data_IF_392736881135
#
_entry.id   IF_392736881135
#
_cell.length_a   1.000
_cell.length_b   1.000
_cell.length_c   1.000
_cell.angle_alpha   90.00
_cell.angle_beta   90.00
_cell.angle_gamma   90.00
#
_symmetry.space_group_name_H-M   'P 1'
#
loop_
_entity.id
_entity.type
_entity.pdbx_description
1 polymer ?
#
# COMPACT_ATOMS: atom_id res chain seq x y z
N UNK A 1 13.42 1.20 15.40
CA UNK A 1 11.66 0.62 14.54
C UNK A 1 11.24 1.53 14.33
N UNK A 2 11.54 2.61 15.10
CA UNK A 2 10.67 3.95 14.48
C UNK A 2 11.22 4.37 13.57
N UNK A 3 10.50 4.45 11.74
CA UNK A 3 10.78 4.47 11.05
C UNK A 3 10.05 5.92 10.00
N UNK A 4 10.21 6.61 8.81
CA UNK A 4 9.59 7.35 8.22
C UNK A 4 7.78 7.02 8.08
N UNK A 5 7.66 6.09 7.82
CA UNK A 5 6.30 5.97 7.55
C UNK A 5 5.80 4.82 8.76
N UNK A 6 6.18 4.09 9.03
CA UNK A 6 5.81 2.78 10.43
C UNK A 6 6.43 2.36 11.25
N UNK A 7 6.10 1.90 11.96
CA UNK A 7 7.23 1.02 12.87
C UNK A 7 7.37 0.00 12.32
N UNK A 8 8.67 -0.49 13.17
CA UNK A 8 8.98 -2.39 12.10
C UNK A 8 10.59 -2.65 12.95
N UNK A 9 10.89 -3.65 12.89
CA UNK A 9 11.31 -4.50 13.45
C UNK A 9 11.45 -6.17 12.94
N UNK A 10 12.93 -6.45 13.69
CA UNK A 10 12.89 -7.96 13.91
C UNK A 10 12.61 -8.75 15.00
N UNK A 11 11.02 -9.24 15.22
CA UNK A 11 10.52 -10.02 16.33
C UNK A 11 11.69 -10.27 17.38
N UNK A 12 11.19 -10.14 18.55
CA UNK A 12 12.56 -10.84 19.50
C UNK A 12 13.24 -10.00 19.57
N UNK A 13 13.76 -9.14 18.63
CA UNK A 13 15.20 -8.65 18.55
C UNK A 13 15.24 -7.30 18.71
N UNK A 14 14.45 -6.37 18.08
CA UNK A 14 14.64 -4.88 18.05
C UNK A 14 12.96 -4.86 18.15
N UNK A 15 11.67 -5.45 17.67
CA UNK A 15 10.37 -5.29 18.27
C UNK A 15 10.35 -6.23 19.01
N UNK A 16 10.12 -5.85 20.24
CA UNK A 16 10.16 -6.78 21.71
C UNK A 16 8.59 -6.55 22.01
N UNK A 17 7.90 -7.45 23.08
CA UNK A 17 6.67 -7.08 23.44
C UNK A 17 6.50 -6.22 24.26
N UNK A 18 7.29 -5.64 25.44
CA UNK A 18 7.61 -5.02 26.24
C UNK A 18 7.60 -3.24 25.11
N UNK A 19 8.65 -3.44 24.45
CA UNK A 19 8.73 -2.11 23.62
C UNK A 19 7.20 -1.98 22.98
N UNK A 20 6.55 -3.02 22.52
CA UNK A 20 4.89 -2.74 21.79
C UNK A 20 3.92 -2.33 22.66
N UNK A 21 4.30 -2.99 24.02
CA UNK A 21 3.31 -2.48 25.24
C UNK A 21 3.39 -0.56 25.52
N UNK A 22 4.66 -0.47 25.52
CA UNK A 22 4.97 1.26 25.59
C UNK A 22 4.71 2.05 24.11
N UNK A 23 4.55 1.85 23.01
CA UNK A 23 4.09 2.06 21.99
C UNK A 23 2.53 2.02 21.94
N UNK A 24 1.66 1.15 22.82
CA UNK A 24 0.52 0.61 22.91
C UNK A 24 0.06 2.27 23.66
N UNK A 25 0.69 2.03 25.08
CA UNK A 25 0.27 3.16 26.33
C UNK A 25 0.98 4.47 25.31
N UNK A 26 1.43 5.01 24.32
CA UNK A 26 2.03 6.12 23.43
C UNK A 26 0.70 6.46 22.64
N UNK A 27 0.38 5.56 22.08
CA UNK A 27 -0.69 5.37 21.15
C UNK A 27 -1.84 6.06 21.63
N UNK A 28 -2.42 5.13 23.12
CA UNK A 28 -3.58 5.58 24.18
C UNK A 28 -3.49 6.70 24.42
N UNK A 29 -2.11 7.31 25.12
CA UNK A 29 -2.08 8.42 25.46
C UNK A 29 -2.73 9.67 24.38
N UNK A 30 -2.56 9.04 23.11
CA UNK A 30 -2.90 10.51 22.19
C UNK A 30 -4.42 10.13 21.68
N UNK A 31 -5.10 9.07 22.10
CA UNK A 31 -6.43 9.44 21.85
C UNK A 31 -7.07 9.96 22.50
N UNK A 32 -8.22 10.39 22.02
CA UNK A 32 -8.83 11.41 23.05
C UNK A 32 -9.96 10.54 23.88
N UNK A 33 -10.31 11.35 25.23
CA UNK A 33 -11.19 10.48 25.82
C UNK A 33 -12.53 9.92 25.13
N UNK A 34 -12.89 9.01 25.13
CA UNK A 34 -14.21 8.30 24.86
C UNK A 34 -13.71 7.67 23.21
N UNK A 35 -13.18 7.67 22.71
CA UNK A 35 -12.95 7.58 21.07
C UNK A 35 -12.34 6.10 21.58
N UNK A 36 -12.34 4.90 20.80
CA UNK A 36 -12.20 3.82 20.41
C UNK A 36 -11.38 3.67 19.08
N UNK A 37 -10.14 2.83 19.02
CA UNK A 37 -9.53 2.22 18.44
C UNK A 37 -9.67 0.90 17.79
N UNK A 38 -9.27 0.82 16.50
CA UNK A 38 -9.50 -0.35 15.85
C UNK A 38 -8.04 -1.00 15.65
N UNK A 39 -8.28 -2.41 16.15
CA UNK A 39 -6.79 -3.33 16.29
C UNK A 39 -6.77 -4.49 14.98
N UNK A 40 -6.12 -4.94 13.97
CA UNK A 40 -6.22 -5.90 13.14
C UNK A 40 -4.41 -6.36 13.22
N UNK A 41 -4.60 -7.47 12.51
CA UNK A 41 -3.64 -8.13 12.32
C UNK A 41 -3.27 -8.81 10.84
N UNK A 42 -2.30 -9.11 10.05
CA UNK A 42 -2.15 -9.81 9.27
C UNK A 42 -1.90 -11.23 10.11
N UNK A 43 -0.99 -12.26 8.76
CA UNK A 43 -0.96 -13.75 8.77
C UNK A 43 0.01 -14.02 9.69
N UNK A 44 0.96 -13.04 9.70
CA UNK A 44 2.07 -13.86 10.39
C UNK A 44 2.07 -14.38 11.72
N UNK A 45 3.02 -15.34 12.03
CA UNK A 45 2.74 -16.22 13.42
C UNK A 45 2.82 -15.43 14.68
N UNK A 46 3.89 -14.18 14.50
CA UNK A 46 4.03 -13.05 15.65
C UNK A 46 2.87 -12.60 16.01
N UNK A 47 2.28 -12.08 15.21
CA UNK A 47 0.80 -11.17 15.06
C UNK A 47 -0.03 -11.40 16.16
N UNK A 48 -0.46 -12.79 17.04
CA UNK A 48 -1.15 -12.76 17.98
C UNK A 48 -0.15 -12.16 19.20
N UNK A 49 0.49 -12.33 19.63
CA UNK A 49 1.18 -11.90 20.76
C UNK A 49 1.49 -10.81 20.76
N UNK A 50 1.56 -9.99 19.54
CA UNK A 50 1.74 -8.37 19.39
C UNK A 50 0.87 -7.72 19.42
N UNK A 51 -0.15 -8.36 19.09
CA UNK A 51 -1.82 -7.68 19.38
C UNK A 51 -1.81 -7.27 20.80
N UNK A 52 -1.96 -8.77 21.02
CA UNK A 52 -2.48 -8.80 22.62
C UNK A 52 -1.12 -7.59 24.14
N UNK A 53 -0.55 -7.62 23.40
CA UNK A 53 1.03 -6.74 24.65
C UNK A 53 0.65 -5.61 23.91
N UNK A 54 0.14 -4.57 22.51
CA UNK A 54 -0.49 -3.31 22.14
C UNK A 54 -2.27 -3.24 22.97
N UNK A 55 -2.92 -4.42 22.88
CA UNK A 55 -3.88 -3.64 23.57
C UNK A 55 -3.92 -3.63 25.16
N UNK A 56 -2.90 -4.71 25.74
CA UNK A 56 -2.61 -4.15 26.68
C UNK A 56 -2.05 -2.68 27.19
N UNK A 57 -1.11 -2.08 26.62
CA UNK A 57 -0.73 -1.20 26.56
C UNK A 57 -2.06 0.32 26.39
N UNK A 58 -2.54 0.31 25.34
CA UNK A 58 -3.82 0.93 25.08
C UNK A 58 -5.05 1.12 25.66
N UNK A 59 -5.32 -0.04 26.00
CA UNK A 59 -6.16 -0.15 27.49
C UNK A 59 -5.62 0.41 28.78
N UNK A 60 -4.70 0.50 29.25
CA UNK A 60 -3.97 1.00 30.23
C UNK A 60 -3.43 2.60 30.23
N UNK A 61 -3.78 2.75 28.95
CA UNK A 61 -3.78 4.22 28.91
C UNK A 61 -5.60 5.26 28.84
N UNK A 62 -6.47 4.00 28.95
CA UNK A 62 -7.70 4.93 28.94
C UNK A 62 -8.81 4.46 27.80
N UNK A 63 -7.99 3.57 26.63
CA UNK A 63 -8.50 3.62 24.63
C UNK A 63 -9.23 1.91 24.96
N UNK A 64 -10.41 2.27 24.47
CA UNK A 64 -11.21 1.52 23.92
C UNK A 64 -10.66 0.81 22.95
N UNK A 65 -10.73 0.01 22.94
CA UNK A 65 -10.45 -1.32 21.59
C UNK A 65 -11.39 -2.14 20.87
N UNK A 66 -11.18 -2.55 19.90
CA UNK A 66 -12.02 -3.21 18.99
C UNK A 66 -10.74 -3.63 18.07
N UNK A 67 -10.78 -5.23 18.60
CA UNK A 67 -10.26 -5.87 18.11
C UNK A 67 -10.94 -6.47 16.71
N UNK A 68 -10.21 -6.54 15.29
CA UNK A 68 -10.88 -7.12 14.05
C UNK A 68 -10.77 -8.25 13.93
N UNK A 69 -9.63 -8.48 14.77
CA UNK A 69 -8.80 -10.13 14.28
C UNK A 69 -7.96 -10.10 13.59
N UNK A 70 -7.86 -10.98 12.50
CA UNK A 70 -7.07 -11.18 11.27
C UNK A 70 -7.75 -10.42 10.17
N UNK A 71 -6.78 -9.47 9.32
CA UNK A 71 -7.29 -8.30 8.44
C UNK A 71 -6.46 -8.12 7.60
N UNK A 72 -6.53 -7.60 6.39
CA UNK A 72 -5.77 -6.39 5.45
C UNK A 72 -5.40 -5.23 6.26
N UNK A 73 -4.26 -4.60 5.80
CA UNK A 73 -4.12 -3.16 5.82
C UNK A 73 -5.63 -2.54 5.27
N UNK A 74 -5.63 -2.41 4.19
CA UNK A 74 -7.00 -2.17 3.66
C UNK A 74 -8.43 -2.33 4.60
N UNK A 75 -8.62 -3.72 4.96
CA UNK A 75 -9.84 -3.72 5.90
C UNK A 75 -9.52 -2.88 7.18
N UNK A 76 -8.79 -2.65 7.48
CA UNK A 76 -8.34 -1.92 9.10
C UNK A 76 -8.57 -1.06 8.56
N UNK A 77 -8.30 0.00 7.32
CA UNK A 77 -8.64 1.26 7.22
C UNK A 77 -9.72 1.39 6.95
N UNK A 78 -10.15 0.55 6.29
CA UNK A 78 -11.80 0.31 6.23
C UNK A 78 -13.19 0.19 7.41
N UNK A 79 -12.26 -0.37 8.75
CA UNK A 79 -12.85 -0.40 9.93
C UNK A 79 -12.61 0.64 10.62
N UNK A 80 -11.97 1.61 10.37
CA UNK A 80 -11.30 2.78 11.08
C UNK A 80 -12.79 3.91 10.34
N UNK A 81 -13.18 3.71 9.11
CA UNK A 81 -14.22 4.31 8.43
C UNK A 81 -15.29 4.01 8.79
N UNK A 82 -15.89 2.31 8.76
CA UNK A 82 -16.86 1.67 8.93
C UNK A 82 -17.54 2.07 10.37
N UNK A 83 -16.77 1.70 11.75
CA UNK A 83 -17.19 1.62 12.63
C UNK A 83 -16.86 3.23 13.61
N UNK A 84 -16.48 4.08 13.25
CA UNK A 84 -16.47 5.86 13.23
C UNK A 84 -15.07 5.95 14.13
N UNK A 85 -14.02 5.45 14.18
CA UNK A 85 -12.86 5.50 15.39
C UNK A 85 -12.02 6.34 14.87
N UNK A 86 -11.99 6.49 13.54
CA UNK A 86 -11.18 7.12 13.12
C UNK A 86 -9.85 7.16 13.43
N UNK A 87 -9.48 5.92 14.71
CA UNK A 87 -8.21 5.42 14.95
C UNK A 87 -8.03 3.83 14.55
N UNK A 88 -6.80 3.45 14.16
CA UNK A 88 -6.56 2.28 14.15
C UNK A 88 -5.07 2.01 13.99
N UNK A 89 -4.90 0.43 14.52
CA UNK A 89 -3.19 0.14 14.02
C UNK A 89 -3.75 -1.39 13.60
N UNK A 90 -2.76 -1.77 12.39
CA UNK A 90 -2.55 -3.29 11.83
C UNK A 90 -1.09 -3.55 12.20
N UNK A 91 -1.10 -4.54 12.68
CA UNK A 91 0.13 -5.15 13.33
C UNK A 91 0.28 -6.03 12.00
N UNK A 92 1.08 -5.62 10.92
CA UNK A 92 1.96 -6.32 10.06
C UNK A 92 3.34 -6.27 9.73
N UNK A 93 4.00 -6.85 8.84
CA UNK A 93 5.38 -6.68 8.04
C UNK A 93 5.25 -6.58 7.22
N UNK A 94 3.99 -6.47 6.02
CA UNK A 94 3.86 -6.44 5.19
C UNK A 94 4.51 -7.05 3.75
N UNK A 95 5.65 -6.59 2.73
CA UNK A 95 6.27 -7.42 2.21
C UNK A 95 7.55 -7.87 2.87
N UNK A 96 7.93 -8.01 4.34
CA UNK A 96 9.59 -7.98 4.92
C UNK A 96 8.89 -9.45 5.08
N UNK A 97 10.32 -9.71 5.29
CA UNK A 97 10.44 -11.65 5.59
C UNK A 97 9.66 -11.92 6.94
N UNK A 98 9.26 -13.17 6.79
CA UNK A 98 8.86 -13.95 8.52
C UNK A 98 8.94 -12.97 9.24
N UNK A 99 10.22 -13.19 9.86
CA UNK A 99 10.92 -12.88 11.62
C UNK A 99 10.23 -11.11 11.50
N UNK A 100 10.48 -10.17 10.55
CA UNK A 100 9.65 -9.31 10.94
C UNK A 100 7.99 -8.77 11.23
N UNK A 101 8.30 -7.66 12.10
CA UNK A 101 6.55 -7.14 11.94
C UNK A 101 7.17 -6.04 12.31
N UNK A 102 5.39 -5.14 12.63
CA UNK A 102 5.58 -4.10 12.34
C UNK A 102 4.13 -3.05 12.99
N UNK A 103 3.87 -2.13 12.97
CA UNK A 103 2.81 -1.12 13.04
C UNK A 103 2.49 0.10 12.08
N UNK A 104 1.29 -0.46 11.38
CA UNK A 104 0.75 0.78 10.57
C UNK A 104 0.12 1.82 10.68
N UNK A 105 -0.30 2.80 11.72
CA UNK A 105 -0.96 3.48 12.28
C UNK A 105 -1.81 4.67 11.97
N UNK A 106 -3.10 4.70 12.07
CA UNK A 106 -3.91 5.55 11.67
C UNK A 106 -4.53 6.36 12.91
N UNK A 107 -4.64 7.76 13.76
CA UNK A 107 -5.05 8.64 14.12
C UNK A 107 -5.81 10.10 14.01
N UNK A 108 -7.01 9.82 14.33
CA UNK A 108 -7.94 10.64 13.70
C UNK A 108 -8.52 10.98 12.36
N UNK A 109 -8.25 9.80 11.53
CA UNK A 109 -8.67 9.25 10.01
C UNK A 109 -7.49 9.70 9.24
N UNK A 110 -5.63 10.13 9.73
CA UNK A 110 -4.77 9.84 9.37
C UNK A 110 -3.71 9.08 9.47
N UNK A 111 -2.73 8.29 8.78
CA UNK A 111 -2.19 7.77 8.71
C UNK A 111 -0.55 8.65 9.26
N UNK A 112 -0.15 7.85 10.30
CA UNK A 112 1.03 8.95 10.64
C UNK A 112 2.15 8.56 10.32
N UNK A 113 2.89 9.66 10.02
CA UNK A 113 3.86 9.44 9.74
C UNK A 113 5.88 10.77 10.06
N UNK A 114 6.40 10.44 9.78
CA UNK A 114 7.77 11.55 10.33
C UNK A 114 7.85 12.10 11.53
N UNK A 115 7.14 12.82 11.96
CA UNK A 115 7.51 13.88 13.74
C UNK A 115 6.32 13.23 14.39
N UNK A 116 5.15 12.71 13.57
CA UNK A 116 4.17 11.96 14.55
C UNK A 116 4.43 10.74 15.17
N UNK A 117 5.10 10.15 14.29
CA UNK A 117 6.42 8.83 14.98
C UNK A 117 7.05 9.07 16.20
N UNK A 118 7.63 10.02 15.35
CA UNK A 118 9.00 10.31 16.80
C UNK A 118 8.39 11.05 17.79
N UNK A 119 7.25 11.66 18.02
CA UNK A 119 6.67 11.43 19.43
C UNK A 119 5.99 10.81 20.20
N UNK A 120 5.46 9.46 19.22
CA UNK A 120 5.26 8.25 19.81
C UNK A 120 6.71 7.83 21.09
N UNK A 121 7.60 8.20 20.04
CA UNK A 121 8.93 7.73 20.61
C UNK A 121 9.86 8.88 22.09
N UNK A 122 9.24 10.19 21.96
CA UNK A 122 9.36 10.98 22.61
C UNK A 122 8.91 10.73 23.99
N UNK A 123 7.56 10.40 23.86
CA UNK A 123 6.98 10.17 24.52
C UNK A 123 7.23 8.93 25.34
N UNK A 124 7.37 7.68 25.03
CA UNK A 124 7.94 6.44 25.42
C UNK A 124 9.03 7.14 26.39
N UNK A 125 10.40 7.26 25.86
CA UNK A 125 11.35 8.11 26.49
C UNK A 125 11.14 8.73 28.05
N UNK A 126 10.30 9.69 27.47
CA UNK A 126 9.81 10.58 28.99
C UNK A 126 8.97 9.97 29.72
N UNK A 127 8.69 8.65 29.33
CA UNK A 127 7.93 7.72 30.10
C UNK A 127 6.46 8.82 30.75
N UNK A 128 5.88 9.70 29.66
CA UNK A 128 4.85 10.31 29.73
C UNK A 128 3.63 9.35 28.68
N UNK A 129 2.90 8.55 29.57
CA UNK A 129 1.69 8.50 29.19
C UNK A 129 0.30 8.78 30.35
N UNK A 130 -0.78 8.78 29.65
CA UNK A 130 -2.05 8.48 30.51
C UNK A 130 -2.37 7.45 31.33
N UNK A 131 -2.82 7.53 32.23
CA UNK A 131 -3.23 6.24 32.68
C UNK A 131 -4.52 6.15 32.65
N UNK A 132 -5.24 5.29 32.56
CA UNK A 132 -6.65 4.86 32.94
C UNK A 132 -7.01 3.45 32.26
N UNK A 133 -8.38 3.25 32.21
CA UNK A 133 -8.71 1.94 32.15
C UNK A 133 -10.07 1.42 31.01
N UNK A 134 -9.49 1.53 29.87
CA UNK A 134 -10.49 0.58 28.27
C UNK A 134 -10.96 -0.53 28.50
N UNK A 135 -11.59 -0.77 27.47
CA UNK A 135 -12.46 -1.94 27.41
C UNK A 135 -12.11 -2.58 26.06
N UNK A 136 -12.15 -3.48 26.07
CA UNK A 136 -11.88 -4.19 24.80
C UNK A 136 -13.15 -4.89 24.45
N UNK A 137 -13.57 -4.95 23.18
CA UNK A 137 -14.46 -5.82 22.61
C UNK A 137 -14.06 -6.03 21.22
N UNK A 138 -14.50 -6.92 20.38
CA UNK A 138 -13.75 -7.04 19.04
C UNK A 138 -15.52 -7.53 18.18
N UNK A 139 -15.11 -7.81 16.97
CA UNK A 139 -16.03 -7.66 15.83
C UNK A 139 -15.80 -8.22 14.49
N UNK A 140 -16.23 -9.05 13.43
CA UNK A 140 -15.75 -9.00 12.16
C UNK A 140 -15.99 -7.81 11.47
N UNK A 141 -14.98 -7.25 10.70
CA UNK A 141 -15.34 -6.79 9.32
C UNK A 141 -15.53 -7.32 7.79
N UNK A 142 -15.32 -8.77 8.11
CA UNK A 142 -15.06 -9.06 6.80
C UNK A 142 -15.99 -8.61 5.56
N UNK A 143 -17.56 -9.33 5.96
CA UNK A 143 -18.50 -9.14 4.89
C UNK A 143 -18.91 -8.20 4.93
N UNK A 144 -18.73 -6.82 5.84
CA UNK A 144 -18.71 -5.95 5.70
C UNK A 144 -18.33 -5.38 4.37
N UNK A 145 -16.68 -5.39 4.29
CA UNK A 145 -15.96 -4.87 3.88
C UNK A 145 -16.18 -5.46 2.10
N UNK A 146 -16.31 -6.77 2.18
CA UNK A 146 -16.80 -7.59 0.81
C UNK A 146 -17.64 -6.95 0.20
N UNK A 147 -18.66 -6.99 1.01
CA UNK A 147 -20.08 -6.46 1.03
C UNK A 147 -19.87 -4.85 0.09
N UNK A 148 -18.86 -4.05 0.88
CA UNK A 148 -18.74 -2.37 0.50
C UNK A 148 -17.96 -2.80 -1.18
N UNK A 149 -16.63 -4.01 -0.92
CA UNK A 149 -16.54 -3.42 -2.69
C UNK A 149 -17.71 -3.48 -3.72
N UNK A 150 -18.41 -5.08 -3.47
CA UNK A 150 -18.69 -5.81 -4.64
C UNK A 150 -19.99 -5.03 -4.89
N UNK A 151 -20.55 -3.50 -3.76
CA UNK A 151 -21.84 -2.88 -4.83
C UNK A 151 -21.26 -2.00 -4.94
N UNK A 152 -20.06 -1.78 -5.47
CA UNK A 152 -19.40 -0.42 -5.82
C UNK A 152 -18.59 -1.04 -7.24
N UNK A 153 -18.82 -1.90 -7.59
CA UNK A 153 -17.63 -2.48 -8.79
C UNK A 153 -19.02 -3.56 -9.49
N UNK A 154 -18.80 -2.78 -11.06
CA UNK A 154 -19.94 -3.31 -11.89
C UNK A 154 -18.90 -3.68 -13.01
N UNK A 155 -18.67 -4.93 -13.59
CA UNK A 155 -18.32 -5.41 -14.81
C UNK A 155 -19.43 -5.46 -16.29
N UNK A 156 -18.90 -5.18 -16.46
CA UNK A 156 -19.35 -5.26 -18.05
C UNK A 156 -19.40 -6.83 -19.02
N UNK A 157 -18.47 -7.35 -18.31
CA UNK A 157 -18.56 -9.24 -18.98
C UNK A 157 -17.95 -9.78 -17.93
N UNK A 158 -18.52 -11.36 -17.72
CA UNK A 158 -17.48 -12.28 -17.41
C UNK A 158 -15.55 -11.71 -17.22
N UNK A 159 -15.25 -12.25 -16.46
CA UNK A 159 -13.71 -12.16 -16.74
C UNK A 159 -13.36 -13.49 -16.17
N UNK A 160 -12.49 -14.16 -16.84
CA UNK A 160 -11.70 -15.15 -15.96
C UNK A 160 -10.03 -14.87 -15.67
N UNK A 161 -9.78 -14.89 -14.44
CA UNK A 161 -8.77 -14.33 -13.99
C UNK A 161 -7.86 -15.41 -13.09
N UNK A 162 -6.84 -15.44 -12.79
CA UNK A 162 -6.04 -15.98 -11.78
C UNK A 162 -5.26 -14.44 -10.85
N UNK A 163 -5.76 -15.14 -9.59
CA UNK A 163 -4.97 -14.58 -8.29
C UNK A 163 -4.10 -14.58 -7.78
N UNK A 164 -3.18 -14.71 -7.19
CA UNK A 164 -2.10 -15.28 -6.36
C UNK A 164 -1.91 -14.36 -4.83
N UNK A 165 -2.42 -14.73 -3.81
CA UNK A 165 -1.93 -13.66 -2.56
C UNK A 165 -1.03 -14.22 -1.59
N UNK A 166 -0.04 -14.86 -2.39
CA UNK A 166 1.74 -15.21 -1.92
C UNK A 166 1.21 -15.63 -0.44
N UNK A 167 0.54 -16.76 0.00
CA UNK A 167 0.36 -16.71 1.09
C UNK A 167 -0.42 -15.38 2.53
N UNK A 168 -0.64 -14.69 1.85
CA UNK A 168 -0.55 -13.40 2.24
C UNK A 168 -2.81 -13.05 2.45
N UNK A 169 -2.22 -12.16 3.83
CA UNK A 169 -4.17 -12.17 3.95
C UNK A 169 -4.91 -11.42 2.73
N UNK A 170 -4.54 -10.98 1.91
CA UNK A 170 -5.82 -11.10 0.49
C UNK A 170 -6.37 -12.52 0.49
N UNK A 171 -6.01 -13.50 0.43
CA UNK A 171 -6.56 -14.85 0.17
C UNK A 171 -8.01 -14.75 1.66
N UNK A 172 -8.10 -14.12 2.47
CA UNK A 172 -9.37 -14.03 3.20
C UNK A 172 -10.54 -13.35 2.39
N UNK A 173 -10.36 -13.08 1.35
CA UNK A 173 -11.07 -11.68 0.70
C UNK A 173 -11.34 -11.89 -0.89
N UNK A 174 -9.97 -12.03 -1.15
CA UNK A 174 -9.99 -11.89 -2.68
C UNK A 174 -10.85 -12.70 -3.99
N UNK A 175 -10.78 -13.71 -3.25
CA UNK A 175 -11.40 -14.90 -3.91
C UNK A 175 -12.80 -14.54 -4.16
N UNK A 176 -13.18 -14.49 -2.66
CA UNK A 176 -15.15 -13.89 -2.55
C UNK A 176 -15.06 -12.97 -3.46
N UNK A 177 -14.55 -11.30 -3.29
CA UNK A 177 -14.67 -10.25 -4.03
C UNK A 177 -14.86 -10.68 -5.43
N UNK A 178 -13.86 -11.29 -5.90
CA UNK A 178 -13.69 -11.32 -6.99
C UNK A 178 -14.98 -12.24 -8.29
N UNK A 179 -14.99 -13.23 -7.73
CA UNK A 179 -16.22 -14.46 -7.77
C UNK A 179 -17.68 -13.17 -7.51
N UNK A 180 -18.06 -12.52 -6.21
CA UNK A 180 -19.00 -11.71 -6.28
C UNK A 180 -19.33 -10.59 -7.33
N UNK A 181 -18.21 -9.92 -8.06
CA UNK A 181 -18.48 -9.13 -9.19
C UNK A 181 -18.41 -10.01 -10.35
N UNK A 182 -18.69 -11.11 -10.31
CA UNK A 182 -18.72 -11.76 -11.35
C UNK A 182 -17.53 -12.60 -12.24
N UNK A 183 -16.59 -12.70 -11.89
CA UNK A 183 -15.12 -13.30 -12.29
C UNK A 183 -15.34 -15.32 -12.18
N UNK A 184 -14.32 -15.37 -12.84
CA UNK A 184 -14.17 -16.98 -12.89
C UNK A 184 -13.26 -16.75 -12.47
N UNK A 185 -12.85 -17.06 -10.82
CA UNK A 185 -11.32 -17.29 -10.42
C UNK A 185 -10.58 -18.62 -9.86
N UNK A 186 -9.60 -18.54 -10.81
CA UNK A 186 -8.43 -19.53 -9.92
C UNK A 186 -7.60 -18.93 -9.24
N UNK A 187 -7.11 -19.67 -8.02
CA UNK A 187 -6.84 -19.30 -7.05
C UNK A 187 -5.04 -19.79 -6.75
N UNK A 188 -3.99 -19.46 -6.31
CA UNK A 188 -2.81 -19.59 -6.12
C UNK A 188 -2.23 -18.92 -5.08
N UNK A 189 -2.05 -19.91 -4.14
CA UNK A 189 -1.37 -19.57 -2.48
C UNK A 189 -2.15 -18.33 -1.89
N UNK A 190 -3.61 -18.91 -1.79
CA UNK A 190 -4.87 -17.99 -0.97
C UNK A 190 -5.12 -18.47 0.17
N UNK A 191 -4.20 -19.51 0.91
CA UNK A 191 -4.86 -19.85 1.94
C UNK A 191 -2.96 -19.38 2.77
N UNK A 192 -4.22 -18.47 4.13
CA UNK A 192 -3.05 -17.77 4.47
C UNK A 192 -2.28 -18.58 5.68
N UNK A 193 -0.63 -18.41 5.05
CA UNK A 193 0.41 -19.06 6.13
C UNK A 193 1.29 -18.12 6.55
N UNK A 194 1.25 -17.55 7.82
CA UNK A 194 3.01 -16.59 7.86
C UNK A 194 4.22 -16.95 7.58
N UNK A 195 3.96 -17.92 7.49
CA UNK A 195 6.10 -18.39 7.22
C UNK A 195 6.21 -18.49 5.56
N UNK A 196 4.98 -18.26 4.41
CA UNK A 196 5.08 -17.85 3.02
C UNK A 196 5.52 -18.65 2.16
N UNK A 197 5.54 -20.25 2.42
CA UNK A 197 6.12 -21.16 2.00
C UNK A 197 6.42 -21.55 0.54
N UNK A 198 5.60 -20.69 -0.47
CA UNK A 198 5.63 -21.13 -1.96
C UNK A 198 6.94 -19.89 -2.17
N UNK A 199 6.28 -18.75 -2.12
CA UNK A 199 7.19 -17.64 -2.73
C UNK A 199 7.33 -16.43 -1.57
N UNK A 200 7.72 -15.23 -1.43
CA UNK A 200 7.66 -14.19 -1.01
C UNK A 200 6.49 -13.12 -1.56
N UNK A 201 6.13 -12.36 -0.80
CA UNK A 201 4.39 -11.77 -0.83
C UNK A 201 4.93 -10.63 -1.02
N UNK A 202 5.32 -10.51 -2.36
CA UNK A 202 5.84 -9.08 -2.87
C UNK A 202 5.47 -9.30 -4.52
N UNK A 203 4.69 -8.42 -5.27
CA UNK A 203 4.67 -8.62 -6.10
C UNK A 203 5.67 -7.57 -7.35
N UNK A 204 6.09 -6.87 -6.34
CA UNK A 204 7.05 -5.91 -6.93
C UNK A 204 8.24 -6.61 -7.94
N UNK A 205 8.51 -7.97 -7.24
CA UNK A 205 9.95 -8.89 -8.11
C UNK A 205 9.66 -9.59 -8.70
N UNK A 206 9.94 -9.47 -9.77
CA UNK A 206 9.45 -10.30 -11.09
C UNK A 206 9.59 -11.88 -10.33
N UNK A 207 10.38 -12.26 -9.81
CA UNK A 207 10.65 -13.95 -9.13
C UNK A 207 9.56 -14.41 -8.45
N UNK A 208 8.66 -13.54 -7.49
CA UNK A 208 7.54 -13.68 -7.05
C UNK A 208 6.47 -13.92 -7.85
N UNK A 209 6.01 -13.83 -9.15
CA UNK A 209 5.38 -13.72 -10.24
C UNK A 209 5.41 -15.31 -10.98
N UNK A 210 6.43 -15.89 -10.77
CA UNK A 210 6.95 -16.72 -11.67
C UNK A 210 5.48 -17.86 -12.07
N UNK A 211 4.98 -18.25 -10.73
CA UNK A 211 3.79 -19.03 -10.61
C UNK A 211 2.71 -18.61 -11.59
N UNK A 212 2.32 -16.87 -11.20
CA UNK A 212 1.13 -16.51 -12.00
C UNK A 212 1.18 -16.15 -13.33
N UNK A 213 3.02 -16.03 -13.76
CA UNK A 213 3.22 -15.81 -14.96
C UNK A 213 2.63 -17.14 -15.96
N UNK A 214 3.23 -18.12 -15.30
CA UNK A 214 3.24 -19.66 -15.78
C UNK A 214 1.77 -19.71 -15.95
N UNK A 215 0.99 -19.79 -15.23
CA UNK A 215 -0.64 -20.37 -14.84
C UNK A 215 -1.37 -19.56 -15.79
N UNK A 216 -0.94 -18.26 -15.75
CA UNK A 216 -1.74 -17.28 -16.25
C UNK A 216 -1.67 -17.63 -18.54
N UNK A 217 -0.07 -17.56 -18.83
CA UNK A 217 -0.02 -18.07 -19.78
C UNK A 217 0.12 -19.17 -20.12
N UNK A 218 -0.40 -20.75 -19.71
CA UNK A 218 -0.74 -21.67 -19.65
C UNK A 218 -2.10 -22.11 -19.85
N UNK A 219 -3.12 -21.50 -18.75
CA UNK A 219 -4.18 -21.75 -18.15
C UNK A 219 -5.44 -20.61 -19.36
N UNK A 220 -6.19 -20.39 -18.68
CA UNK A 220 -7.84 -20.13 -19.23
C UNK A 220 -7.73 -18.77 -19.13
N UNK A 221 -7.07 -18.48 -18.04
CA UNK A 221 -7.35 -16.58 -17.31
C UNK A 221 -6.96 -15.80 -18.41
N UNK A 222 -7.22 -14.46 -18.68
CA UNK A 222 -6.79 -13.10 -19.39
C UNK A 222 -6.32 -12.37 -18.55
N UNK A 223 -5.87 -12.66 -17.44
CA UNK A 223 -4.90 -11.91 -17.02
C UNK A 223 -4.64 -12.57 -15.31
N UNK A 224 -3.46 -12.45 -14.91
CA UNK A 224 -3.42 -12.45 -13.21
C UNK A 224 -3.05 -11.24 -12.27
N UNK A 225 -3.87 -11.45 -11.19
CA UNK A 225 -3.34 -10.50 -9.87
C UNK A 225 -2.39 -11.09 -9.16
N UNK A 226 -1.76 -10.32 -8.85
CA UNK A 226 -0.60 -10.62 -7.42
C UNK A 226 -1.04 -9.58 -5.93
N UNK A 227 -1.14 -9.82 -4.89
CA UNK A 227 -0.98 -9.08 -3.89
C UNK A 227 0.56 -9.19 -3.11
N UNK A 228 0.54 -8.29 -2.15
CA UNK A 228 1.54 -8.75 -0.97
C UNK A 228 1.10 -8.83 0.32
N UNK A 229 2.14 -9.61 1.16
CA UNK A 229 1.62 -9.83 2.48
C UNK A 229 0.10 -9.19 3.36
N UNK A 230 0.04 -7.87 3.27
CA UNK A 230 -0.80 -7.14 3.70
C UNK A 230 -1.95 -6.34 2.86
N UNK A 231 -2.15 -6.87 1.59
CA UNK A 231 -3.09 -6.91 0.40
C UNK A 231 -2.88 -5.16 -0.06
N UNK A 232 -2.35 -4.08 0.52
CA UNK A 232 -2.22 -2.78 0.25
C UNK A 232 -1.47 -2.47 -1.36
N UNK A 233 -0.79 -3.63 -1.87
CA UNK A 233 -0.26 -3.52 -3.39
C UNK A 233 -0.77 -4.64 -4.00
N UNK A 234 -1.04 -4.15 -5.49
CA UNK A 234 -1.30 -4.93 -6.99
C UNK A 234 -0.01 -4.95 -7.70
N UNK A 235 0.06 -6.22 -8.26
CA UNK A 235 1.09 -6.70 -9.33
C UNK A 235 -0.15 -7.44 -10.53
N UNK A 236 -0.09 -7.15 -11.75
CA UNK A 236 -0.11 -7.27 -12.90
C UNK A 236 0.47 -8.13 -13.94
N UNK A 237 -0.14 -8.96 -14.22
CA UNK A 237 0.58 -10.46 -15.37
C UNK A 237 -0.82 -10.38 -16.39
N UNK A 238 -0.39 -9.91 -17.49
CA UNK A 238 -0.65 -10.29 -18.43
C UNK A 238 -1.17 -11.57 -19.15
N UNK A 239 -1.65 -12.20 -20.19
CA UNK A 239 -1.99 -13.15 -20.85
C UNK A 239 -0.88 -13.98 -21.54
N UNK A 240 0.63 -13.07 -21.78
CA UNK A 240 1.60 -13.16 -22.57
C UNK A 240 2.78 -13.32 -21.48
N UNK A 241 2.47 -13.19 -20.50
CA UNK A 241 2.99 -13.12 -18.86
C UNK A 241 3.60 -12.03 -18.94
N UNK A 242 3.64 -11.12 -19.62
CA UNK A 242 4.36 -9.50 -19.07
C UNK A 242 3.80 -9.12 -18.38
N UNK A 243 4.92 -8.66 -17.22
CA UNK A 243 4.36 -7.74 -16.23
C UNK A 243 4.07 -6.50 -16.70
N UNK A 244 2.54 -5.75 -16.10
CA UNK A 244 2.82 -4.49 -16.12
C UNK A 244 2.80 -4.06 -15.22
N UNK A 245 4.32 -2.83 -15.05
CA UNK A 245 4.35 -1.89 -14.01
C UNK A 245 3.26 -1.29 -13.38
N UNK A 246 3.14 -0.77 -11.99
CA UNK A 246 2.38 0.18 -11.40
C UNK A 246 1.75 1.53 -12.21
N UNK A 247 3.18 2.29 -12.89
CA UNK A 247 2.83 3.28 -13.21
C UNK A 247 2.37 3.24 -14.70
N UNK A 248 2.27 2.21 -15.78
CA UNK A 248 1.89 1.84 -16.54
C UNK A 248 0.01 1.61 -16.33
N UNK A 249 -0.53 0.88 -14.84
CA UNK A 249 -1.46 0.99 -14.67
C UNK A 249 -2.44 2.14 -14.01
N UNK A 250 -1.46 2.89 -13.62
CA UNK A 250 -1.61 4.74 -12.99
C UNK A 250 -2.25 5.00 -14.51
N UNK A 251 -2.16 4.47 -15.76
CA UNK A 251 -2.10 5.19 -17.03
C UNK A 251 -3.71 4.70 -17.47
N UNK A 252 -4.11 3.71 -17.13
CA UNK A 252 -5.24 3.02 -17.11
C UNK A 252 -6.44 3.60 -16.44
N UNK A 253 -6.21 3.83 -14.71
CA UNK A 253 -6.94 3.97 -13.82
C UNK A 253 -6.98 5.82 -14.20
N UNK A 254 -6.03 6.88 -14.62
CA UNK A 254 -6.57 8.10 -15.27
C UNK A 254 -7.17 7.69 -16.19
N UNK A 255 -7.19 7.10 -17.22
CA UNK A 255 -8.21 6.94 -18.03
C UNK A 255 -9.68 7.20 -17.94
N UNK A 256 -9.84 5.68 -16.75
CA UNK A 256 -11.42 5.45 -16.46
C UNK A 256 -11.43 6.59 -15.87
N UNK A 257 -10.94 8.07 -14.42
CA UNK A 257 -11.07 8.58 -13.69
C UNK A 257 -11.00 10.20 -14.69
N UNK A 258 -10.63 10.47 -15.75
CA UNK A 258 -10.96 11.81 -16.67
C UNK A 258 -11.95 11.45 -17.16
N UNK A 259 -12.58 10.41 -17.64
CA UNK A 259 -14.03 10.38 -18.26
C UNK A 259 -14.96 11.14 -17.62
N UNK A 260 -15.04 10.72 -16.11
CA UNK A 260 -15.42 11.68 -15.00
C UNK A 260 -15.54 12.74 -14.62
N UNK A 261 -14.57 12.67 -14.14
CA UNK A 261 -13.62 13.93 -13.83
C UNK A 261 -12.69 15.23 -14.38
N UNK A 262 -12.84 15.55 -15.43
CA UNK A 262 -12.39 16.24 -16.25
C UNK A 262 -11.71 17.44 -15.36
N UNK A 263 -9.74 17.96 -15.78
CA UNK A 263 -9.01 18.22 -15.45
C UNK A 263 -8.96 17.69 -13.90
N UNK A 264 -9.28 16.36 -13.72
CA UNK A 264 -9.22 15.83 -12.42
C UNK A 264 -6.97 16.18 -11.66
N UNK A 265 -6.93 16.91 -10.82
CA UNK A 265 -5.29 16.55 -10.69
C UNK A 265 -5.16 14.69 -10.40
N UNK A 266 -3.93 13.88 -10.94
CA UNK A 266 -3.40 12.69 -10.13
C UNK A 266 -2.16 12.54 -9.85
N UNK A 267 -1.97 12.31 -8.57
CA UNK A 267 -0.93 12.36 -7.59
C UNK A 267 0.04 11.18 -7.98
N UNK A 268 0.97 10.68 -7.63
CA UNK A 268 1.87 9.45 -8.25
C UNK A 268 3.48 9.92 -7.89
N UNK A 269 4.07 9.09 -7.42
CA UNK A 269 5.71 9.17 -6.94
C UNK A 269 6.65 9.06 -7.33
N UNK A 270 7.66 9.98 -6.76
CA UNK A 270 8.51 10.25 -8.06
C UNK A 270 9.58 9.20 -8.53
N UNK A 271 9.51 7.86 -8.43
CA UNK A 271 9.45 6.49 -9.47
C UNK A 271 8.81 6.44 -10.59
N UNK A 272 7.77 6.63 -10.30
CA UNK A 272 6.78 6.91 -12.21
C UNK A 272 7.46 7.28 -13.35
N UNK A 273 7.39 6.92 -14.23
CA UNK A 273 7.68 6.90 -15.71
C UNK A 273 7.27 8.67 -16.00
N UNK A 274 7.72 9.04 -17.16
CA UNK A 274 7.67 10.55 -17.33
C UNK A 274 6.21 10.67 -18.56
N UNK A 275 6.46 9.03 -18.73
CA UNK A 275 4.97 8.84 -20.00
C UNK A 275 3.48 8.74 -19.47
N UNK A 276 3.66 8.77 -17.55
CA UNK A 276 2.89 8.65 -17.14
C UNK A 276 2.17 10.15 -16.65
N UNK A 277 2.97 11.48 -16.53
CA UNK A 277 2.72 12.81 -16.67
C UNK A 277 2.06 12.72 -17.90
N UNK A 278 2.99 12.75 -19.23
CA UNK A 278 2.37 12.83 -20.47
C UNK A 278 1.25 12.16 -20.79
N UNK A 279 1.07 10.99 -20.10
CA UNK A 279 -0.18 10.30 -20.44
C UNK A 279 -1.33 10.99 -20.22
N UNK A 280 -1.43 11.21 -18.90
CA UNK A 280 -2.10 12.38 -17.84
C UNK A 280 -2.58 13.97 -18.54
N UNK A 281 -1.43 14.69 -19.01
CA UNK A 281 -1.77 15.70 -19.78
C UNK A 281 -2.43 15.50 -20.43
N UNK A 282 -2.35 15.06 -21.82
CA UNK A 282 -2.91 14.42 -23.19
C UNK A 282 -4.28 14.05 -23.13
N UNK A 283 -4.81 13.33 -22.15
CA UNK A 283 -5.88 13.06 -21.41
C UNK A 283 -6.83 14.08 -20.79
N UNK A 284 -6.55 15.51 -20.87
CA UNK A 284 -6.99 16.69 -20.02
C UNK A 284 -6.76 16.71 -18.49
N UNK A 285 -6.10 15.74 -17.92
CA UNK A 285 -5.80 15.54 -16.54
C UNK A 285 -4.30 16.59 -15.99
N UNK A 286 -3.92 16.92 -14.91
CA UNK A 286 -3.36 17.03 -14.39
C UNK A 286 -2.41 16.40 -13.38
N UNK A 287 -1.17 16.29 -13.53
CA UNK A 287 -0.26 15.51 -13.11
C UNK A 287 0.59 15.95 -11.87
N UNK A 288 0.18 15.51 -10.63
CA UNK A 288 0.79 15.41 -9.60
C UNK A 288 2.15 15.16 -8.96
N UNK A 289 3.77 14.91 -9.63
CA UNK A 289 5.15 14.50 -8.93
C UNK A 289 5.05 14.63 -7.38
N UNK A 290 5.12 13.69 -6.58
CA UNK A 290 5.05 13.75 -5.47
C UNK A 290 6.68 12.81 -4.44
N UNK A 291 6.71 13.35 -3.23
CA UNK A 291 7.52 12.27 -3.22
C UNK A 291 7.00 10.48 -2.47
N UNK A 292 8.01 9.33 -2.42
CA UNK A 292 7.76 8.24 -2.32
C UNK A 292 7.49 7.44 -0.87
N UNK A 293 6.05 7.24 -0.68
CA UNK A 293 5.64 6.58 0.86
C UNK A 293 4.19 6.82 0.85
N UNK A 294 3.51 5.57 1.27
CA UNK A 294 1.90 5.87 1.36
C UNK A 294 1.34 6.76 1.93
N UNK A 295 2.47 6.53 3.44
CA UNK A 295 1.43 8.02 4.39
C UNK A 295 1.33 8.92 3.51
N UNK A 296 2.69 9.51 2.85
CA UNK A 296 2.47 10.84 2.32
C UNK A 296 1.85 11.27 1.47
N UNK A 297 1.70 10.36 0.51
CA UNK A 297 0.48 10.53 -0.76
C UNK A 297 -0.70 10.26 -0.26
N UNK A 298 -1.32 9.91 1.27
CA UNK A 298 -2.68 9.64 1.76
C UNK A 298 -2.62 11.04 2.04
N UNK A 299 -1.81 11.80 2.76
CA UNK A 299 -1.98 12.87 3.25
C UNK A 299 -1.75 14.38 2.54
N UNK A 300 -1.20 14.03 1.11
CA UNK A 300 -1.38 15.00 0.03
C UNK A 300 -2.53 15.01 -0.74
N UNK A 301 -2.90 13.85 -0.72
CA UNK A 301 -4.83 13.48 -1.18
C UNK A 301 -5.48 14.36 -0.29
N UNK A 302 -4.89 13.83 1.14
CA UNK A 302 -6.89 14.32 1.70
C UNK A 302 -6.75 15.95 2.03
N UNK A 303 -5.08 16.30 1.93
CA UNK A 303 -5.01 18.14 1.71
C UNK A 303 -5.28 18.99 0.76
N UNK A 304 -5.26 18.35 -0.78
CA UNK A 304 -5.52 18.85 -1.88
C UNK A 304 -6.80 18.56 -2.70
N UNK A 305 -7.78 17.03 -2.12
CA UNK A 305 -8.46 16.72 -2.08
C UNK A 305 -8.22 15.96 -3.78
N UNK A 306 -7.47 15.42 -4.20
CA UNK A 306 -6.96 14.57 -4.84
C UNK A 306 -7.72 13.14 -4.95
N UNK A 307 -8.77 12.55 -6.17
CA UNK A 307 -9.39 11.43 -6.12
C UNK A 307 -8.66 10.24 -6.79
N UNK A 308 -7.19 10.44 -7.58
CA UNK A 308 -6.52 9.02 -7.43
C UNK A 308 -5.54 9.36 -7.38
N UNK A 309 -4.81 8.46 -6.84
CA UNK A 309 -3.40 8.27 -6.40
C UNK A 309 -2.32 7.08 -6.91
N UNK A 310 -1.25 7.31 -7.00
CA UNK A 310 -0.73 5.58 -7.07
C UNK A 310 1.26 5.90 -7.06
N UNK A 311 1.98 4.67 -6.65
CA UNK A 311 3.51 4.34 -6.23
C UNK A 311 3.63 3.78 -7.15
N UNK A 312 4.67 3.36 -7.51
CA UNK A 312 5.96 2.47 -8.52
C UNK A 312 5.92 1.22 -7.46
N UNK A 313 5.62 1.26 -6.52
CA UNK A 313 5.48 0.04 -5.33
C UNK A 313 4.14 -0.67 -5.39
N UNK A 314 3.31 -0.13 -6.18
CA UNK A 314 1.98 -0.82 -6.67
C UNK A 314 0.90 -0.59 -5.39
N UNK A 315 1.11 0.31 -4.19
CA UNK A 315 -0.14 0.87 -3.74
C UNK A 315 -0.39 2.01 -4.85
N UNK A 316 -2.52 1.99 -4.82
CA UNK A 316 -3.33 2.83 -5.49
C UNK A 316 -3.87 2.90 -4.38
N UNK A 317 -4.52 4.48 -4.60
CA UNK A 317 -5.36 5.29 -4.14
C UNK A 317 -6.49 5.75 -4.72
N UNK A 318 -7.43 5.57 -4.40
CA UNK A 318 -8.81 6.10 -4.78
C UNK A 318 -9.92 6.71 -3.73
N UNK A 319 -10.05 7.74 -4.05
CA UNK A 319 -10.74 9.06 -3.31
C UNK A 319 -12.34 8.85 -4.01
N UNK A 320 -11.81 8.89 -5.45
CA UNK A 320 -13.04 8.77 -5.85
C UNK A 320 -13.81 7.64 -6.02
N UNK A 321 -15.25 7.10 -5.29
CA UNK A 321 -16.15 5.91 -4.98
C UNK A 321 -15.44 5.22 -3.91
N UNK A 322 -14.44 5.14 -3.38
CA UNK A 322 -13.62 4.77 -2.30
C UNK A 322 -13.05 5.86 -1.12
N UNK A 323 -12.43 5.45 -0.12
CA UNK A 323 -11.57 6.62 0.75
C UNK A 323 -10.28 7.13 0.66
N UNK A 324 -9.86 6.92 -0.17
CA UNK A 324 -8.54 7.37 -0.54
C UNK A 324 -7.47 6.66 0.17
N UNK A 325 -7.80 5.53 0.88
CA UNK A 325 -6.43 4.83 1.06
C UNK A 325 -5.96 4.07 0.47
N UNK A 326 -4.39 3.32 0.49
CA UNK A 326 -4.04 1.81 -0.53
C UNK A 326 -4.43 0.51 -0.26
N UNK A 327 -5.30 0.22 -1.12
CA UNK A 327 -5.69 -0.77 -1.25
C UNK A 327 -5.80 -1.64 -2.60
N UNK A 328 -5.18 -2.94 -2.67
CA UNK A 328 -4.81 -3.37 -3.71
C UNK A 328 -5.74 -4.79 -4.18
N UNK A 329 -6.88 -5.13 -3.49
CA UNK A 329 -8.02 -5.56 -4.01
C UNK A 329 -9.04 -4.74 -4.55
N UNK A 330 -9.00 -3.58 -3.80
CA UNK A 330 -10.02 -2.81 -4.65
C UNK A 330 -9.56 -1.85 -5.60
N UNK A 331 -7.83 -2.26 -5.81
CA UNK A 331 -7.29 -1.30 -7.23
C UNK A 331 -7.84 -2.99 -8.59
N UNK A 332 -7.44 -3.97 -7.86
CA UNK A 332 -7.72 -4.90 -9.03
C UNK A 332 -9.37 -5.16 -9.34
N UNK A 333 -10.41 -4.71 -8.52
CA UNK A 333 -11.52 -4.86 -8.54
C UNK A 333 -12.07 -3.45 -9.50
N UNK A 334 -11.35 -2.37 -9.48
CA UNK A 334 -11.35 -1.58 -10.30
C UNK A 334 -10.77 -1.57 -12.08
N UNK A 335 -9.36 -2.36 -11.82
CA UNK A 335 -8.99 -2.53 -13.68
C UNK A 335 -9.66 -3.70 -13.61
N UNK A 336 -10.42 -4.43 -13.18
CA UNK A 336 -11.40 -5.50 -14.01
C UNK A 336 -12.44 -4.66 -14.76
N UNK A 337 -13.53 -3.81 -14.06
CA UNK A 337 -14.02 -2.95 -14.23
C UNK A 337 -13.64 -2.32 -15.42
N UNK A 338 -12.43 -1.49 -15.57
CA UNK A 338 -12.00 -0.59 -16.41
C UNK A 338 -11.81 -1.83 -17.88
N UNK A 339 -11.42 -2.84 -17.69
CA UNK A 339 -11.01 -3.58 -18.64
C UNK A 339 -12.10 -4.75 -19.04
N UNK A 340 -12.84 -4.80 -19.00
CA UNK A 340 -14.52 -5.70 -19.03
C UNK A 340 -15.39 -4.82 -20.13
N UNK A 341 -14.91 -3.47 -19.75
CA UNK A 341 -15.47 -2.68 -21.01
C UNK A 341 -14.42 -2.62 -22.17
N UNK A 342 -13.59 -2.91 -22.20
CA UNK A 342 -12.29 -3.23 -23.55
C UNK A 342 -12.74 -4.33 -24.44
N UNK A 343 -12.75 -4.07 -25.77
CA UNK A 343 -13.08 -4.91 -26.92
C UNK A 343 -11.99 -6.15 -27.24
N UNK A 344 -10.59 -5.68 -26.32
CA UNK A 344 -9.24 -6.32 -25.96
C UNK A 344 -8.26 -6.27 -24.76
N UNK A 345 -7.91 -7.01 -23.94
CA UNK A 345 -7.16 -6.65 -23.06
C UNK A 345 -6.08 -6.47 -23.28
N UNK A 346 -5.10 -7.60 -24.44
CA UNK A 346 -4.11 -7.19 -25.27
C UNK A 346 -3.30 -6.15 -25.48
N UNK A 347 -4.97 -5.87 -26.66
CA UNK A 347 -5.13 -4.73 -27.02
C UNK A 347 -4.65 -3.37 -26.28
N UNK A 348 -5.46 -3.37 -25.57
CA UNK A 348 -5.60 -2.07 -23.87
C UNK A 348 -3.91 -2.13 -23.56
N UNK A 349 -3.61 -2.91 -22.90
CA UNK A 349 -2.36 -2.77 -22.70
C UNK A 349 -1.21 -2.99 -23.36
N UNK A 350 -1.25 -3.18 -24.96
CA UNK A 350 -0.24 -2.52 -25.83
C UNK A 350 -0.21 -1.09 -25.79
N UNK A 351 -1.47 -0.53 -26.36
CA UNK A 351 -1.66 1.16 -26.29
C UNK A 351 -0.50 1.50 -25.39
N UNK A 352 -0.18 0.77 -23.65
CA UNK A 352 0.35 1.86 -22.96
C UNK A 352 1.80 1.71 -23.26
N UNK A 353 2.71 2.99 -23.06
CA UNK A 353 4.20 3.28 -23.42
C UNK A 353 4.85 2.21 -22.22
N UNK A 354 6.01 1.76 -23.20
CA UNK A 354 6.68 1.07 -22.43
C UNK A 354 8.01 1.21 -22.57
N UNK A 355 8.78 2.21 -21.82
CA UNK A 355 10.39 2.83 -22.17
C UNK A 355 10.99 1.72 -21.24
N UNK A 356 11.94 1.51 -21.94
CA UNK A 356 13.13 1.03 -21.20
C UNK A 356 13.70 1.75 -20.29
N UNK A 357 13.82 0.62 -19.04
CA UNK A 357 14.09 1.27 -17.64
C UNK A 357 15.12 0.10 -17.04
N UNK A 358 16.30 0.98 -16.31
CA UNK A 358 17.07 -0.54 -15.82
C UNK A 358 15.94 -0.64 -14.41
N UNK A 359 16.17 -1.94 -13.76
CA UNK A 359 15.87 -2.56 -12.46
C UNK A 359 16.57 -0.96 -11.36
N UNK A 360 15.89 -1.54 -10.31
CA UNK A 360 16.11 -0.64 -9.78
C UNK A 360 17.80 -0.93 -8.70
N UNK A 361 18.51 0.04 -8.29
CA UNK A 361 19.60 -0.31 -8.55
C UNK A 361 20.26 -0.09 -6.89
N UNK A 362 20.21 -1.13 -5.60
CA UNK A 362 20.05 -1.20 -4.36
C UNK A 362 21.91 -0.80 -3.99
N UNK A 363 22.34 0.41 -3.30
CA UNK A 363 23.73 0.92 -2.82
C UNK A 363 23.70 0.35 -1.32
N UNK A 364 24.38 -0.07 -1.13
CA UNK A 364 24.32 -0.52 0.90
C UNK A 364 25.33 0.54 1.04
N UNK A 365 24.82 1.53 2.26
CA UNK A 365 25.13 2.83 2.64
C UNK A 365 25.35 2.38 4.30
N UNK A 366 26.55 2.96 4.89
CA UNK A 366 25.92 3.35 6.71
C UNK A 366 25.02 4.19 7.12
N UNK A 367 24.68 3.74 7.66
CA UNK A 367 23.08 4.79 8.53
C UNK A 367 23.44 6.31 8.53
N UNK A 368 22.53 6.85 7.68
CA UNK A 368 22.59 8.29 7.50
C UNK A 368 23.46 8.94 6.43
N UNK A 369 24.52 8.16 5.96
CA UNK A 369 24.95 8.55 4.64
C UNK A 369 24.52 8.29 3.17
N UNK A 370 23.12 7.87 3.60
CA UNK A 370 22.71 7.44 2.25
C UNK A 370 21.57 9.16 1.86
N UNK A 371 21.39 9.93 3.18
CA UNK A 371 20.95 10.73 2.59
C UNK A 371 22.46 12.25 2.63
N UNK A 372 23.13 11.90 2.98
CA UNK A 372 24.48 12.98 2.95
C UNK A 372 24.75 12.32 1.26
N UNK A 373 24.60 11.46 1.08
CA UNK A 373 25.16 11.47 -0.60
C UNK A 373 24.11 12.23 -1.41
N UNK A 374 23.12 11.87 -1.27
CA UNK A 374 21.69 12.20 -2.39
C UNK A 374 21.66 14.05 -1.88
N UNK A 375 21.90 14.56 -0.77
CA UNK A 375 22.12 15.83 -0.37
C UNK A 375 23.47 16.89 -1.07
N UNK A 376 24.52 15.91 -0.94
CA UNK A 376 25.72 16.51 -2.02
C UNK A 376 25.25 15.82 -3.86
N UNK A 377 24.56 14.95 -3.86
CA UNK A 377 23.86 15.25 -5.32
C UNK A 377 23.29 15.97 -6.17
N UNK A 378 22.22 16.72 -5.14
CA UNK A 378 21.36 17.45 -5.41
C UNK A 378 22.35 19.18 -5.76
N UNK A 379 23.67 19.51 -5.24
CA UNK A 379 24.20 20.53 -5.59
C UNK A 379 25.49 20.18 -6.41
N UNK A 380 25.41 18.94 -6.86
CA UNK A 380 26.69 18.87 -8.15
C UNK A 380 26.69 19.20 -9.15
N UNK A 381 27.22 19.60 -9.62
CA UNK A 381 27.67 19.89 -11.17
C UNK A 381 27.32 19.01 -12.12
N UNK A 382 27.77 17.78 -12.02
CA UNK A 382 27.95 16.45 -12.56
C UNK A 382 26.59 15.84 -13.67
N UNK A 383 25.48 16.82 -13.45
CA UNK A 383 24.38 16.72 -14.08
C UNK A 383 23.93 17.95 -15.37
N UNK A 384 25.09 18.76 -15.65
CA UNK A 384 25.07 20.19 -16.77
C UNK A 384 24.61 19.61 -17.88
N UNK A 385 24.05 18.70 -18.57
CA UNK A 385 23.31 18.42 -19.70
C UNK A 385 21.57 18.00 -19.22
N UNK A 386 21.47 17.89 -18.04
CA UNK A 386 20.14 18.40 -17.41
C UNK A 386 19.23 19.18 -18.26
N UNK A 387 17.88 18.73 -18.28
CA UNK A 387 16.66 19.38 -19.21
C UNK A 387 16.05 20.24 -17.62
N UNK A 388 16.07 19.47 -17.07
CA UNK A 388 15.47 19.85 -15.43
C UNK A 388 15.91 18.86 -14.16
N UNK A 389 15.73 19.51 -13.11
CA UNK A 389 16.42 18.44 -11.83
C UNK A 389 15.19 19.11 -10.99
N UNK A 390 14.60 18.04 -10.58
CA UNK A 390 13.87 17.53 -9.19
C UNK A 390 14.60 17.12 -7.88
N UNK A 391 13.97 17.57 -6.86
CA UNK A 391 14.93 17.20 -5.66
C UNK A 391 13.45 17.23 -4.72
N UNK A 392 12.41 17.07 -5.06
CA UNK A 392 10.73 16.47 -3.97
C UNK A 392 11.27 15.25 -3.55
N UNK A 393 12.06 13.92 -3.57
CA UNK A 393 12.57 13.27 -2.80
C UNK A 393 13.72 12.62 -3.79
N UNK A 394 15.03 13.25 -2.87
CA UNK A 394 15.79 12.84 -3.66
C UNK A 394 16.51 13.46 -4.91
N UNK A 395 17.15 13.27 -5.61
CA UNK A 395 17.61 13.83 -6.96
C UNK A 395 16.92 13.05 -8.51
N UNK A 396 15.73 13.98 -8.95
CA UNK A 396 15.41 13.25 -10.23
C UNK A 396 16.20 14.01 -10.72
N UNK A 397 16.65 13.73 -12.23
CA UNK A 397 17.50 14.23 -13.41
C UNK A 397 16.82 14.33 -14.64
N UNK A 398 16.37 15.24 -15.18
CA UNK A 398 15.33 15.10 -16.28
C UNK A 398 16.43 15.44 -17.80
N UNK A 399 16.24 14.22 -19.05
CA UNK A 399 16.89 14.90 -20.11
C UNK A 399 16.13 14.62 -21.28
N UNK A 400 16.57 15.08 -22.86
CA UNK A 400 15.78 15.02 -23.66
C UNK A 400 15.08 13.17 -24.03
N UNK A 401 15.75 12.26 -23.66
CA UNK A 401 15.59 10.43 -23.97
C UNK A 401 15.36 9.85 -22.64
N UNK A 402 15.00 10.75 -21.62
CA UNK A 402 14.93 9.86 -19.86
C UNK A 402 15.12 10.21 -19.01
N UNK A 403 15.09 9.67 -17.72
CA UNK A 403 15.24 10.51 -16.55
C UNK A 403 16.10 9.67 -15.70
N UNK A 404 16.96 10.10 -14.60
CA UNK A 404 17.80 9.37 -13.91
C UNK A 404 17.11 9.79 -12.21
N UNK A 405 17.28 9.01 -11.22
CA UNK A 405 16.66 9.22 -10.31
C UNK A 405 17.61 8.51 -9.00
N UNK A 406 18.04 9.13 -8.31
CA UNK A 406 19.13 8.87 -7.39
C UNK A 406 18.37 9.60 -5.57
N UNK A 407 17.75 8.68 -4.65
CA UNK A 407 16.93 8.85 -3.40
C UNK A 407 17.78 8.26 -2.08
N UNK A 408 17.61 8.39 -1.21
CA UNK A 408 17.87 7.85 0.20
C UNK A 408 16.69 6.90 0.43
N UNK A 409 16.82 5.40 0.54
CA UNK A 409 15.96 4.86 1.03
C UNK A 409 15.57 5.26 2.47
N UNK A 410 14.30 5.36 2.93
CA UNK A 410 14.00 5.21 4.38
C UNK A 410 13.62 3.45 5.32
N UNK A 411 13.67 2.88 4.14
CA UNK A 411 13.58 1.22 5.19
C UNK A 411 14.85 0.45 4.80
#
# INVERSE_FOLDING_TARGET
IFKAYDIRGVVGTSLTLEGVTLIGKAIGSQIQNGKAICIGRDGRLSGPSIVSALIDGLISSGADVIDIGQASSPALYFATHELETGNGVIVTGSHNPPEYNGLKIVLDGHAIYGDQILDLLKRIQENNFVIGNGHLSSTNISERYITRVQSDIKLARKMKITIDCGNGVAGMYAAEIFKSIGCDVRELFCNVDGTFPNHHPDPSKPENLRDLIKDVAEGESELGLAFDGDADRLGIVTKQGEIIYPDRLMMMFADDLLTRHKNAEIIYDVKCSRDLSHWIKERGGRPKMWKTGHSLIKAEMKACNILLGGEMSGHFFFKERWYGFDDGIYAGARLLEYLSKQSSISQTFNTLPNAFSTPEIQIQCTEGENFSITERLKTSDCFSTAEDKLTIDGIRVEYKDGFGLARASNT
#
